data_IF_597799528790
#
_entry.id   IF_597799528790
#
_cell.length_a   1.000
_cell.length_b   1.000
_cell.length_c   1.000
_cell.angle_alpha   90.00
_cell.angle_beta   90.00
_cell.angle_gamma   90.00
#
_symmetry.space_group_name_H-M   'P 1'
#
loop_
_entity.id
_entity.type
_entity.pdbx_description
1 polymer ?
#
# COMPACT_ATOMS: atom_id res chain seq x y z
N UNK A 1 8.74 -1.72 43.73
CA UNK A 1 7.56 -2.45 44.74
C UNK A 1 7.51 -3.64 44.04
N UNK A 2 6.76 -4.75 44.68
CA UNK A 2 6.28 -5.74 44.61
C UNK A 2 5.58 -6.03 42.59
N UNK A 3 4.77 -4.93 42.77
CA UNK A 3 4.40 -5.22 41.52
C UNK A 3 4.93 -4.67 40.36
N UNK A 4 6.06 -3.74 40.26
CA UNK A 4 7.21 -3.34 39.19
C UNK A 4 7.84 -4.80 38.84
N UNK A 5 8.67 -5.36 40.18
CA UNK A 5 9.15 -6.95 39.83
C UNK A 5 8.12 -7.41 39.34
N UNK A 6 7.07 -7.75 39.58
CA UNK A 6 6.20 -8.65 38.84
C UNK A 6 6.03 -8.65 37.38
N UNK A 7 5.62 -7.04 37.10
CA UNK A 7 5.29 -6.73 35.73
C UNK A 7 6.59 -7.02 34.90
N UNK A 8 8.23 -6.77 35.17
CA UNK A 8 9.39 -7.07 34.88
C UNK A 8 9.81 -8.28 34.30
N UNK A 9 9.09 -9.27 35.42
CA UNK A 9 9.86 -10.61 35.49
C UNK A 9 8.51 -11.10 34.33
N UNK A 10 7.50 -11.06 34.47
CA UNK A 10 6.25 -11.32 32.91
C UNK A 10 6.77 -11.16 32.13
N UNK A 11 7.12 -9.38 31.53
CA UNK A 11 7.46 -8.99 30.11
C UNK A 11 8.23 -9.61 29.60
N UNK A 12 9.52 -9.60 30.63
CA UNK A 12 11.03 -10.42 30.72
C UNK A 12 10.74 -12.14 29.94
N UNK A 13 9.71 -12.63 30.63
CA UNK A 13 9.48 -14.43 29.94
C UNK A 13 9.52 -13.79 28.83
N UNK A 14 8.30 -12.97 28.56
CA UNK A 14 7.90 -12.91 27.17
C UNK A 14 8.80 -12.30 25.87
N UNK A 15 9.88 -11.84 26.28
CA UNK A 15 10.27 -10.41 25.45
C UNK A 15 10.38 -10.90 23.98
N UNK A 16 10.84 -12.13 23.97
CA UNK A 16 11.01 -12.64 22.42
C UNK A 16 9.92 -12.95 21.52
N UNK A 17 9.00 -12.87 22.45
CA UNK A 17 7.41 -12.98 22.05
C UNK A 17 6.82 -11.45 21.25
N UNK A 18 7.94 -10.48 21.12
CA UNK A 18 7.03 -9.22 20.88
C UNK A 18 8.09 -8.83 19.74
N UNK A 19 7.60 -8.86 18.46
CA UNK A 19 8.36 -8.69 17.04
C UNK A 19 8.32 -7.33 16.79
N UNK A 20 9.29 -6.58 17.53
CA UNK A 20 9.03 -4.94 16.52
C UNK A 20 10.01 -4.98 15.29
N UNK A 21 10.90 -5.91 15.00
CA UNK A 21 11.92 -6.13 13.58
C UNK A 21 10.88 -6.92 12.55
N UNK A 22 10.28 -7.55 13.39
CA UNK A 22 9.80 -8.72 12.48
C UNK A 22 8.49 -8.17 11.90
N UNK A 23 7.94 -8.14 10.33
CA UNK A 23 7.21 -7.99 10.18
C UNK A 23 6.17 -8.61 9.29
N UNK A 24 6.95 -10.36 9.77
CA UNK A 24 5.71 -11.15 9.42
C UNK A 24 4.59 -11.55 10.11
N UNK A 25 3.46 -12.46 9.70
CA UNK A 25 2.17 -12.75 10.22
C UNK A 25 2.75 -13.84 11.64
N UNK A 26 2.30 -13.79 12.85
CA UNK A 26 2.20 -14.83 13.59
C UNK A 26 0.93 -15.67 13.06
N UNK A 27 1.66 -16.86 13.71
CA UNK A 27 0.44 -18.05 13.01
C UNK A 27 -0.55 -18.04 14.03
N UNK A 28 -2.09 -18.18 13.87
CA UNK A 28 -3.42 -18.20 14.71
C UNK A 28 -2.77 -19.43 15.76
N UNK A 29 -2.38 -20.26 15.41
CA UNK A 29 -2.12 -21.66 15.97
C UNK A 29 -1.40 -21.95 17.05
N UNK A 30 -0.48 -20.30 17.13
CA UNK A 30 0.61 -19.60 18.48
C UNK A 30 0.15 -18.92 19.39
N UNK A 31 -1.08 -18.64 19.34
CA UNK A 31 -2.22 -17.66 20.05
C UNK A 31 -2.37 -18.80 21.03
N UNK A 32 -0.93 -18.54 22.46
CA UNK A 32 -1.20 -19.18 23.17
C UNK A 32 -2.02 -19.24 24.53
N UNK A 33 -2.44 -20.35 24.80
CA UNK A 33 -3.40 -20.71 25.84
C UNK A 33 -2.57 -20.55 27.18
N UNK A 34 -1.25 -19.87 27.32
CA UNK A 34 -0.55 -19.77 28.67
C UNK A 34 -0.67 -18.33 29.51
N UNK A 35 -1.44 -17.16 28.42
CA UNK A 35 -1.59 -15.92 28.80
C UNK A 35 -2.62 -15.66 29.70
N UNK A 36 -2.56 -14.77 31.20
CA UNK A 36 -3.67 -14.97 31.99
C UNK A 36 -4.82 -14.29 31.39
N UNK A 37 -6.18 -14.05 31.73
CA UNK A 37 -7.24 -12.99 31.66
C UNK A 37 -7.16 -12.07 32.77
N UNK A 38 -6.59 -11.13 32.12
CA UNK A 38 -6.92 -9.78 33.21
C UNK A 38 -8.46 -8.81 33.75
N UNK A 39 -8.72 -8.97 34.78
CA UNK A 39 -9.83 -7.97 35.08
C UNK A 39 -9.77 -6.97 34.58
N UNK A 40 -10.75 -6.26 34.34
CA UNK A 40 -10.92 -5.06 33.68
C UNK A 40 -10.82 -3.74 34.73
N UNK A 41 -10.91 -4.25 36.05
CA UNK A 41 -10.65 -2.92 37.42
C UNK A 41 -8.73 -3.05 37.22
N UNK A 42 -8.13 -3.97 37.38
CA UNK A 42 -6.66 -4.09 36.87
C UNK A 42 -6.57 -3.77 36.20
N UNK A 43 -6.84 -3.27 34.47
CA UNK A 43 -6.64 -3.04 33.26
C UNK A 43 -6.46 -1.40 33.54
N UNK A 44 -7.83 -1.19 34.48
CA UNK A 44 -7.78 0.48 34.86
C UNK A 44 -6.89 1.16 35.15
N UNK A 45 -6.44 0.50 36.18
CA UNK A 45 -5.79 0.77 37.22
C UNK A 45 -4.54 0.92 36.65
N UNK A 46 -3.65 0.49 35.64
CA UNK A 46 -2.51 -0.19 34.63
C UNK A 46 -2.94 0.83 33.59
N UNK A 47 -3.55 0.75 32.92
CA UNK A 47 -3.56 1.84 31.83
C UNK A 47 -3.88 3.00 32.42
N UNK A 48 -4.08 3.91 33.54
CA UNK A 48 -3.89 5.74 34.19
C UNK A 48 -2.20 5.39 34.21
N UNK A 49 -1.64 4.48 34.21
CA UNK A 49 -0.24 4.46 34.63
C UNK A 49 0.53 4.85 33.01
N UNK A 50 0.10 4.87 31.57
CA UNK A 50 0.50 5.01 30.57
C UNK A 50 0.37 6.98 30.36
N UNK A 51 1.33 7.53 31.00
CA UNK A 51 1.68 9.08 31.30
C UNK A 51 3.01 8.76 30.18
N UNK A 52 2.73 10.25 28.99
CA UNK A 52 4.25 10.26 28.49
C UNK A 52 5.20 10.73 29.24
N UNK A 53 5.13 11.28 30.50
CA UNK A 53 6.17 12.16 31.09
C UNK A 53 7.08 10.97 31.71
N UNK A 54 6.83 9.31 31.74
CA UNK A 54 7.73 8.54 32.35
C UNK A 54 7.51 7.10 31.06
N UNK A 55 8.89 7.43 30.31
CA UNK A 55 8.62 6.71 28.65
C UNK A 55 8.94 5.04 29.38
N UNK A 56 9.69 4.93 30.44
CA UNK A 56 10.41 3.52 30.51
C UNK A 56 8.96 2.80 31.04
N UNK A 57 8.33 3.54 32.02
CA UNK A 57 7.22 2.71 32.51
C UNK A 57 5.98 2.54 31.74
N UNK A 58 5.50 3.54 30.77
CA UNK A 58 4.82 3.61 29.40
C UNK A 58 5.27 2.42 28.31
N UNK A 59 6.99 2.22 28.39
CA UNK A 59 7.08 1.41 27.58
C UNK A 59 6.95 -0.28 28.01
N UNK A 60 7.23 -0.63 29.60
CA UNK A 60 6.89 -1.82 30.00
C UNK A 60 5.31 -1.86 30.74
N UNK A 61 4.85 -1.43 30.02
CA UNK A 61 2.84 -1.03 30.39
C UNK A 61 2.66 -1.67 29.07
N UNK A 62 2.99 -0.96 27.58
CA UNK A 62 2.87 -1.42 26.61
C UNK A 62 3.06 -2.45 26.21
N UNK A 63 4.44 -3.19 26.59
CA UNK A 63 5.06 -4.73 26.34
C UNK A 63 3.64 -5.65 27.17
N UNK A 64 3.81 -5.28 28.14
CA UNK A 64 2.63 -5.75 28.91
C UNK A 64 1.39 -6.14 28.51
N UNK A 65 0.73 -5.00 28.09
CA UNK A 65 -0.88 -5.25 27.03
C UNK A 65 -0.60 -5.85 25.95
N UNK A 66 0.85 -5.96 25.40
CA UNK A 66 0.84 -6.50 23.93
C UNK A 66 1.19 -8.22 24.07
N UNK A 67 2.25 -8.64 25.27
CA UNK A 67 1.75 -9.84 25.50
C UNK A 67 0.40 -10.43 25.98
N UNK A 68 -0.47 -9.92 26.86
CA UNK A 68 -1.38 -9.87 27.49
C UNK A 68 -3.15 -9.81 26.12
N UNK A 69 -2.64 -9.33 25.24
CA UNK A 69 -3.36 -8.91 23.99
C UNK A 69 -3.74 -10.47 23.20
N UNK A 70 -2.36 -11.27 23.19
CA UNK A 70 -2.29 -12.66 22.48
C UNK A 70 -3.50 -13.40 23.01
N UNK A 71 -3.47 -13.57 23.82
CA UNK A 71 -5.06 -13.95 24.38
C UNK A 71 -6.15 -13.39 24.00
N UNK A 72 -6.85 -13.88 22.87
CA UNK A 72 -7.66 -13.09 22.11
C UNK A 72 -9.04 -13.05 23.19
N UNK A 73 -9.39 -13.45 24.11
CA UNK A 73 -10.48 -13.81 25.10
C UNK A 73 -10.47 -11.93 25.66
N UNK A 74 -9.16 -11.40 26.22
CA UNK A 74 -8.76 -10.58 26.64
C UNK A 74 -9.14 -9.24 25.72
N UNK A 75 -9.57 -9.39 24.38
CA UNK A 75 -9.62 -8.12 23.63
C UNK A 75 -10.86 -8.13 23.57
N UNK A 76 -11.96 -9.16 23.48
CA UNK A 76 -13.43 -9.29 23.56
C UNK A 76 -13.81 -8.84 25.03
N UNK A 77 -13.00 -8.80 26.23
CA UNK A 77 -13.42 -7.74 27.36
C UNK A 77 -13.44 -6.67 27.16
N UNK A 78 -13.40 -6.35 26.39
CA UNK A 78 -13.97 -4.57 26.11
C UNK A 78 -12.01 -3.77 26.42
N UNK A 79 -10.95 -4.12 26.14
CA UNK A 79 -9.55 -3.91 26.45
C UNK A 79 -9.67 -2.81 25.46
N UNK A 80 -10.08 -2.44 24.11
CA UNK A 80 -10.36 -1.70 23.55
C UNK A 80 -10.52 -0.09 23.99
N UNK A 81 -12.08 -0.09 24.72
CA UNK A 81 -12.50 1.08 25.07
C UNK A 81 -11.58 1.31 26.28
N UNK A 82 -10.83 0.93 26.57
CA UNK A 82 -10.14 1.13 28.19
C UNK A 82 -8.26 1.97 27.33
N UNK A 83 -8.12 0.94 26.43
CA UNK A 83 -6.50 1.22 26.28
C UNK A 83 -6.48 2.33 25.00
N UNK A 84 -7.19 2.54 23.86
CA UNK A 84 -7.66 2.78 22.76
C UNK A 84 -7.60 4.26 22.82
N UNK A 85 -7.99 5.18 23.65
CA UNK A 85 -7.84 6.38 24.03
C UNK A 85 -6.79 7.27 24.86
N UNK A 86 -6.68 5.84 25.78
CA UNK A 86 -5.19 6.61 26.26
C UNK A 86 -3.60 5.99 25.49
N UNK A 87 -3.67 5.34 24.59
CA UNK A 87 -2.71 4.79 23.71
C UNK A 87 -2.94 5.54 22.47
N UNK A 88 -3.83 6.16 21.85
CA UNK A 88 -3.89 7.20 20.47
C UNK A 88 -3.11 8.72 20.95
N UNK A 89 -3.84 9.13 22.54
CA UNK A 89 -3.32 10.62 23.02
C UNK A 89 -2.10 10.30 23.06
N UNK A 90 -0.92 8.99 23.82
CA UNK A 90 0.21 8.94 23.85
C UNK A 90 0.92 8.95 22.20
N UNK A 91 0.49 8.22 21.66
CA UNK A 91 0.58 8.15 20.06
C UNK A 91 0.97 9.68 19.64
N UNK A 92 -0.54 10.39 19.50
CA UNK A 92 -0.04 11.78 19.29
C UNK A 92 0.72 12.72 19.94
N UNK A 93 1.06 12.55 21.06
CA UNK A 93 1.76 13.27 21.36
C UNK A 93 3.53 13.09 20.89
N UNK A 94 3.58 11.61 21.30
CA UNK A 94 5.17 10.88 20.35
C UNK A 94 5.06 11.40 19.28
N UNK A 95 4.23 11.50 18.04
CA UNK A 95 4.65 11.87 17.18
C UNK A 95 5.04 13.20 16.94
N UNK A 96 4.25 14.24 17.69
CA UNK A 96 4.39 15.45 17.75
C UNK A 96 5.90 16.03 18.14
N UNK A 97 6.47 15.11 19.55
CA UNK A 97 7.72 15.44 19.62
C UNK A 97 8.77 14.97 18.69
N UNK A 98 8.38 13.50 17.86
CA UNK A 98 9.57 12.91 17.21
C UNK A 98 9.81 13.50 16.07
N UNK A 99 8.52 14.48 15.28
CA UNK A 99 9.12 15.80 14.28
C UNK A 99 9.28 16.74 14.84
N UNK A 100 9.43 17.18 16.19
CA UNK A 100 9.84 18.30 16.59
C UNK A 100 11.55 18.51 17.49
N UNK A 101 12.04 17.04 17.56
CA UNK A 101 12.98 17.03 18.18
C UNK A 101 14.03 17.19 17.04
N UNK A 102 15.31 17.97 17.73
CA UNK A 102 16.52 18.25 17.21
C UNK A 102 17.36 17.38 17.39
N UNK A 103 18.32 17.28 16.39
CA UNK A 103 19.24 16.04 16.30
C UNK A 103 20.42 16.44 17.45
N UNK A 104 20.25 16.92 18.33
CA UNK A 104 21.07 16.72 19.65
C UNK A 104 20.80 16.07 20.66
N UNK A 105 19.52 15.31 20.27
CA UNK A 105 18.95 14.77 21.72
C UNK A 105 18.67 13.13 21.43
N UNK A 106 19.49 12.46 20.61
CA UNK A 106 19.85 11.48 19.87
C UNK A 106 19.23 10.12 20.70
N UNK A 107 19.66 9.99 21.63
CA UNK A 107 19.31 8.78 22.94
C UNK A 107 17.56 9.01 23.22
N UNK A 108 16.73 10.27 23.81
CA UNK A 108 15.76 10.53 23.92
C UNK A 108 15.20 10.38 22.57
N UNK A 109 15.11 10.82 21.63
CA UNK A 109 14.36 10.18 19.79
C UNK A 109 14.47 8.58 20.07
N UNK A 110 15.47 7.80 20.44
CA UNK A 110 15.13 6.20 20.04
C UNK A 110 14.47 5.38 21.10
N UNK A 111 14.34 6.41 22.62
CA UNK A 111 13.10 5.55 23.77
C UNK A 111 11.76 6.09 23.20
N UNK A 112 11.68 7.44 22.70
CA UNK A 112 10.49 7.37 21.96
C UNK A 112 9.87 7.25 20.65
N UNK A 113 10.96 6.79 19.76
CA UNK A 113 10.48 5.86 18.79
C UNK A 113 10.28 4.30 19.48
N UNK A 114 10.94 4.10 20.21
CA UNK A 114 10.73 2.67 20.52
C UNK A 114 9.53 2.23 21.12
N UNK A 115 8.97 3.39 22.27
CA UNK A 115 7.33 3.92 22.77
C UNK A 115 6.53 3.39 21.56
N UNK A 116 6.60 4.87 20.79
CA UNK A 116 5.95 4.74 19.74
C UNK A 116 5.48 3.71 19.03
N UNK A 117 6.75 2.75 18.43
CA UNK A 117 6.31 1.46 17.94
C UNK A 117 5.86 0.50 18.47
N UNK A 118 5.42 0.26 19.66
CA UNK A 118 5.28 -0.49 20.45
C UNK A 118 3.76 -0.26 20.59
N UNK A 119 3.20 1.34 20.47
CA UNK A 119 2.38 1.24 20.71
C UNK A 119 1.47 1.59 19.46
N UNK A 120 2.01 1.59 18.70
CA UNK A 120 1.59 1.05 17.16
C UNK A 120 1.24 -0.34 16.77
N UNK A 121 2.47 -1.44 17.49
CA UNK A 121 1.90 -3.01 17.68
C UNK A 121 0.74 -3.11 18.45
N UNK A 122 0.43 -2.49 19.50
CA UNK A 122 -0.49 -2.86 20.70
C UNK A 122 -1.65 -2.74 19.75
N UNK A 123 -1.63 -1.52 18.84
CA UNK A 123 -3.11 -1.10 18.41
C UNK A 123 -3.64 -2.11 17.16
N UNK A 124 -1.82 -2.45 16.19
CA UNK A 124 -2.30 -3.56 14.95
C UNK A 124 -3.05 -4.60 16.02
N UNK A 125 -2.75 -5.11 17.23
CA UNK A 125 -2.94 -6.39 17.48
C UNK A 125 -4.91 -6.49 18.11
N UNK A 126 -5.43 -5.18 18.34
CA UNK A 126 -6.44 -4.84 19.03
C UNK A 126 -7.32 -4.53 17.41
N UNK A 127 -7.23 -3.89 16.82
CA UNK A 127 -7.52 -3.63 15.24
C UNK A 127 -7.83 -4.77 14.45
N UNK A 128 -6.81 -5.71 14.35
CA UNK A 128 -6.88 -6.93 13.62
C UNK A 128 -6.04 -7.80 14.52
N UNK A 129 -6.96 -8.97 15.52
CA UNK A 129 -6.75 -9.91 15.85
C UNK A 129 -6.01 -11.06 15.49
N UNK A 130 -6.49 -11.24 14.47
CA UNK A 130 -6.21 -12.55 13.45
C UNK A 130 -4.59 -12.49 12.71
N UNK A 131 -4.42 -10.51 12.41
CA UNK A 131 -3.13 -10.10 11.52
C UNK A 131 -3.74 -10.83 10.13
N UNK A 132 -4.83 -10.33 9.74
CA UNK A 132 -5.29 -10.49 8.55
C UNK A 132 -4.35 -10.18 7.53
N UNK A 133 -4.25 -8.66 7.90
CA UNK A 133 -3.72 -7.86 7.06
C UNK A 133 -1.73 -8.25 6.54
N UNK A 134 -1.17 -8.60 7.59
CA UNK A 134 0.26 -8.86 8.03
C UNK A 134 0.07 -10.82 7.00
N UNK A 135 -0.83 -11.41 7.01
CA UNK A 135 -1.14 -12.65 6.33
C UNK A 135 -1.34 -12.31 4.93
N UNK A 136 -2.37 -11.48 4.68
CA UNK A 136 -2.30 -10.92 3.06
C UNK A 136 -1.16 -10.32 2.68
N UNK A 137 -0.46 -9.34 3.22
CA UNK A 137 0.90 -9.09 2.54
C UNK A 137 2.10 -9.68 2.65
N UNK A 138 1.71 -11.42 3.48
CA UNK A 138 2.78 -12.43 3.06
C UNK A 138 2.96 -12.87 2.08
N UNK A 139 1.32 -12.71 1.41
CA UNK A 139 1.18 -13.51 0.19
C UNK A 139 -0.13 -14.88 0.12
N UNK A 140 -0.35 -14.41 1.54
CA UNK A 140 -1.24 -15.54 1.62
C UNK A 140 -2.98 -15.19 1.12
N UNK A 141 -3.73 -16.20 1.25
CA UNK A 141 -5.08 -15.82 0.07
C UNK A 141 -5.94 -16.10 0.68
N UNK A 142 -6.57 -15.13 1.91
CA UNK A 142 -7.57 -15.40 3.36
C UNK A 142 -8.97 -14.71 2.70
N UNK A 143 -9.87 -16.51 2.35
CA UNK A 143 -10.87 -16.21 1.70
C UNK A 143 -12.12 -15.76 2.90
N UNK A 144 -13.14 -15.03 2.53
CA UNK A 144 -14.63 -14.42 3.27
C UNK A 144 -14.91 -15.81 4.04
N UNK A 145 -14.75 -17.06 3.73
CA UNK A 145 -15.53 -18.25 4.23
C UNK A 145 -14.28 -18.06 5.90
N UNK A 146 -13.30 -17.95 5.88
CA UNK A 146 -12.34 -17.88 6.85
C UNK A 146 -12.64 -16.70 7.94
N UNK A 147 -13.02 -15.76 7.42
CA UNK A 147 -12.77 -14.88 7.96
C UNK A 147 -14.56 -14.78 8.96
N UNK A 148 -15.10 -15.60 7.88
CA UNK A 148 -16.19 -15.65 8.90
C UNK A 148 -16.30 -16.48 10.36
N UNK A 149 -15.43 -17.21 10.45
CA UNK A 149 -14.95 -18.33 11.40
C UNK A 149 -14.47 -17.34 12.32
N UNK A 150 -14.18 -16.39 12.25
CA UNK A 150 -13.43 -15.27 13.60
C UNK A 150 -13.94 -15.60 14.71
N UNK A 151 -13.53 -16.10 15.78
CA UNK A 151 -14.28 -16.15 17.22
C UNK A 151 -14.51 -14.29 17.56
N UNK A 152 -13.29 -14.31 17.83
CA UNK A 152 -13.16 -12.54 18.17
C UNK A 152 -13.52 -11.48 17.68
N UNK A 153 -13.96 -10.90 17.60
CA UNK A 153 -13.95 -9.19 17.00
C UNK A 153 -12.94 -8.30 17.04
N UNK A 154 -12.41 -7.64 16.25
CA UNK A 154 -11.60 -6.49 16.27
C UNK A 154 -12.23 -5.47 17.66
N UNK A 155 -11.01 -4.66 18.50
CA UNK A 155 -11.57 -3.61 18.64
C UNK A 155 -12.76 -2.79 18.00
N UNK A 156 -13.31 -1.58 18.59
CA UNK A 156 -13.90 -0.66 17.92
C UNK A 156 -13.20 0.19 17.98
N UNK A 157 -13.26 0.97 16.61
CA UNK A 157 -12.40 1.83 15.94
C UNK A 157 -12.72 3.44 17.12
N UNK A 158 -12.16 3.85 17.97
CA UNK A 158 -12.82 5.24 18.30
C UNK A 158 -12.22 6.84 17.22
N UNK A 159 -13.48 6.98 17.16
CA UNK A 159 -13.53 8.43 16.74
C UNK A 159 -12.70 9.41 16.22
N UNK A 160 -11.33 9.69 17.62
CA UNK A 160 -10.18 9.97 17.60
C UNK A 160 -8.60 9.96 16.26
N UNK A 161 -9.33 8.22 16.02
CA UNK A 161 -8.22 7.66 15.26
C UNK A 161 -7.91 8.67 13.85
N UNK A 162 -9.24 8.87 13.15
CA UNK A 162 -9.36 9.62 11.79
C UNK A 162 -8.79 10.85 11.83
N UNK A 163 -8.31 11.65 12.86
CA UNK A 163 -7.95 12.87 13.35
C UNK A 163 -6.39 12.56 13.46
N UNK A 164 -6.05 11.74 14.52
CA UNK A 164 -4.72 11.13 14.88
C UNK A 164 -3.99 10.64 13.68
N UNK A 165 -4.45 9.83 12.56
CA UNK A 165 -3.85 9.18 11.59
C UNK A 165 -3.20 10.21 10.67
N UNK A 166 -4.70 11.35 9.93
CA UNK A 166 -4.09 12.62 9.29
C UNK A 166 -2.81 13.32 9.51
N UNK A 167 -3.19 13.39 11.23
CA UNK A 167 -1.52 14.97 11.78
C UNK A 167 -0.79 13.96 11.85
N UNK A 168 -0.51 12.89 11.92
CA UNK A 168 0.92 11.35 12.23
C UNK A 168 1.09 11.82 10.56
N UNK A 169 0.13 11.51 9.16
CA UNK A 169 1.00 11.37 8.20
C UNK A 169 1.08 12.95 7.92
N UNK A 170 0.58 13.84 8.16
CA UNK A 170 0.82 15.16 7.78
C UNK A 170 2.41 15.76 8.45
N UNK A 171 3.44 15.97 7.24
CA UNK A 171 4.93 15.94 7.75
C UNK A 171 5.87 14.85 7.94
N UNK A 172 5.22 13.72 7.10
CA UNK A 172 5.75 12.19 7.74
C UNK A 172 6.99 12.42 7.36
N UNK A 173 8.14 12.91 6.76
CA UNK A 173 8.76 13.09 6.75
C UNK A 173 10.18 13.80 7.38
N UNK A 174 9.28 14.06 8.35
CA UNK A 174 10.32 13.91 9.57
C UNK A 174 10.26 13.21 10.47
N UNK A 175 9.45 11.45 10.40
CA UNK A 175 9.21 10.76 11.82
C UNK A 175 10.44 9.48 11.04
N UNK A 176 10.42 8.69 11.53
CA UNK A 176 12.04 7.83 11.46
C UNK A 176 11.18 6.49 9.97
N UNK A 177 11.81 6.16 9.04
CA UNK A 177 11.02 5.04 8.39
C UNK A 177 10.45 4.21 9.09
N UNK A 178 10.85 3.13 9.80
CA UNK A 178 10.09 2.21 10.98
C UNK A 178 9.03 2.72 11.32
N UNK A 179 8.49 3.87 11.52
CA UNK A 179 7.69 4.27 12.92
C UNK A 179 6.56 4.34 11.59
N UNK A 180 6.97 5.41 10.12
CA UNK A 180 6.24 5.35 8.54
C UNK A 180 5.25 3.94 8.27
N UNK A 181 6.44 3.23 8.37
CA UNK A 181 6.07 2.09 7.64
C UNK A 181 4.74 1.25 8.68
N UNK A 182 5.52 1.18 9.97
CA UNK A 182 4.53 0.86 11.15
C UNK A 182 2.94 1.13 10.97
N UNK A 183 2.88 2.47 11.00
CA UNK A 183 1.63 3.70 10.72
C UNK A 183 0.61 3.28 9.83
N UNK A 184 1.21 2.85 8.55
CA UNK A 184 0.66 2.37 7.00
C UNK A 184 0.34 0.56 7.55
N UNK A 185 1.01 -0.05 7.70
CA UNK A 185 0.61 -1.10 8.34
C UNK A 185 -0.89 -1.16 9.45
N UNK A 186 -0.47 -0.21 10.57
CA UNK A 186 -1.81 -0.11 11.64
C UNK A 186 -3.03 0.45 10.76
N UNK A 187 -2.86 1.27 9.30
CA UNK A 187 -4.07 1.32 9.17
C UNK A 187 -4.38 0.00 8.11
N UNK A 188 -3.80 -0.33 7.66
CA UNK A 188 -3.85 -1.71 6.53
C UNK A 188 -4.91 -2.93 7.62
N UNK A 189 -4.21 -2.75 8.57
CA UNK A 189 -4.62 -3.82 9.94
C UNK A 189 -6.67 -2.99 10.41
N UNK A 190 -6.31 -1.89 10.62
CA UNK A 190 -8.12 -1.09 10.51
C UNK A 190 -8.87 -1.71 9.55
N UNK A 191 -8.36 -1.50 8.14
CA UNK A 191 -9.02 -1.80 7.16
C UNK A 191 -9.23 -3.77 7.17
N UNK A 192 -8.54 -4.24 7.15
CA UNK A 192 -8.37 -5.95 6.97
C UNK A 192 -9.31 -6.71 8.29
N UNK A 193 -8.99 -6.34 9.39
CA UNK A 193 -9.61 -6.54 10.68
C UNK A 193 -11.11 -6.61 10.65
N UNK A 194 -11.73 -5.29 10.37
CA UNK A 194 -13.03 -5.03 10.64
C UNK A 194 -13.39 -4.08 9.47
N UNK A 195 -14.90 -4.89 9.02
CA UNK A 195 -15.66 -3.98 8.10
C UNK A 195 -16.03 -2.09 8.59
N UNK A 196 -16.49 -2.44 9.34
CA UNK A 196 -17.04 -1.17 10.51
C UNK A 196 -15.75 -0.02 10.41
N UNK A 197 -14.54 -0.65 11.00
CA UNK A 197 -13.15 -0.01 11.80
C UNK A 197 -13.19 0.38 10.13
N UNK A 198 -12.55 -0.54 8.66
CA UNK A 198 -12.30 0.20 7.54
C UNK A 198 -13.06 0.86 7.04
N UNK A 199 -14.76 1.41 7.26
CA UNK A 199 -15.06 2.43 6.74
C UNK A 199 -15.05 3.67 7.40
N UNK A 200 -15.27 4.00 8.99
CA UNK A 200 -15.00 4.87 9.73
C UNK A 200 -13.08 5.53 9.75
N UNK A 201 -12.65 4.50 8.96
CA UNK A 201 -11.10 4.84 9.03
C UNK A 201 -10.79 5.39 7.83
N UNK A 202 -11.37 5.33 6.85
CA UNK A 202 -11.30 5.66 5.14
C UNK A 202 -11.89 7.17 5.65
N UNK A 203 -11.23 8.21 5.36
CA UNK A 203 -11.67 9.60 5.13
C UNK A 203 -10.61 9.99 4.14
N UNK A 204 -11.12 11.32 4.13
CA UNK A 204 -10.39 11.91 2.80
C UNK A 204 -9.07 12.64 3.31
N UNK A 205 -8.88 12.95 4.27
CA UNK A 205 -7.08 12.84 5.54
C UNK A 205 -6.50 11.71 4.93
N UNK A 206 -7.15 10.59 5.55
CA UNK A 206 -6.26 9.40 5.28
C UNK A 206 -5.96 9.04 3.91
N UNK A 207 -6.64 9.28 3.29
CA UNK A 207 -6.35 8.96 1.57
C UNK A 207 -5.34 9.96 1.18
N UNK A 208 -5.65 11.08 1.68
CA UNK A 208 -4.60 12.64 1.39
C UNK A 208 -3.11 11.96 2.02
N UNK A 209 -2.86 11.76 3.17
CA UNK A 209 -1.66 11.06 3.91
C UNK A 209 -0.82 9.87 3.06
N UNK A 210 -1.49 8.76 2.92
CA UNK A 210 -1.45 7.83 1.96
C UNK A 210 -0.44 8.29 0.82
N UNK A 211 -1.53 9.06 -0.11
CA UNK A 211 -1.03 9.53 -0.95
C UNK A 211 0.11 10.31 -1.18
N UNK A 212 0.10 11.26 -0.35
CA UNK A 212 1.66 12.33 0.44
C UNK A 212 2.98 11.38 0.53
N UNK A 213 2.19 9.92 1.41
CA UNK A 213 3.34 9.09 1.03
C UNK A 213 3.94 8.49 -0.06
N UNK A 214 3.37 8.19 -1.01
CA UNK A 214 3.73 7.60 -2.34
C UNK A 214 4.05 8.76 -2.74
N UNK A 215 3.51 9.97 -3.35
CA UNK A 215 4.65 11.47 -3.37
C UNK A 215 5.73 11.53 -2.86
N UNK A 216 6.12 11.03 -1.59
CA UNK A 216 7.44 11.50 -0.96
C UNK A 216 8.12 10.86 -1.52
N UNK A 217 8.25 9.26 -2.58
CA UNK A 217 9.23 8.55 -2.89
C UNK A 217 10.29 8.61 -2.80
N UNK A 218 10.86 9.89 -3.56
CA UNK A 218 11.91 10.38 -3.79
C UNK A 218 12.69 11.03 -2.30
N UNK A 219 12.20 11.04 -1.32
CA UNK A 219 12.71 12.05 -0.38
C UNK A 219 12.25 11.15 1.11
N UNK A 220 12.76 11.63 2.51
CA UNK A 220 13.03 11.52 3.10
C UNK A 220 12.53 9.77 4.09
N UNK A 221 11.58 9.33 4.50
CA UNK A 221 11.77 8.10 5.11
C UNK A 221 10.64 6.90 4.18
N UNK A 222 10.40 7.51 3.00
CA UNK A 222 9.31 6.87 2.08
C UNK A 222 10.76 6.39 0.48
N UNK A 223 11.93 6.60 1.14
CA UNK A 223 13.11 6.02 0.50
C UNK A 223 13.42 4.52 0.77
N UNK A 224 12.66 3.62 2.32
CA UNK A 224 12.44 2.84 2.30
C UNK A 224 11.86 2.14 1.01
N UNK A 225 12.41 0.98 0.43
CA UNK A 225 11.65 0.17 -0.80
C UNK A 225 10.29 -0.40 -0.45
N UNK A 226 9.97 -0.62 0.76
CA UNK A 226 8.84 -1.02 1.05
C UNK A 226 7.72 -0.32 1.61
N UNK A 227 8.22 0.91 1.63
CA UNK A 227 6.91 1.88 2.07
C UNK A 227 5.94 2.36 0.80
N UNK A 228 6.51 2.37 -0.33
CA UNK A 228 5.64 2.48 -1.46
C UNK A 228 4.24 1.48 -1.69
N UNK A 229 5.21 0.30 -1.67
CA UNK A 229 4.16 -0.88 -2.21
C UNK A 229 3.16 -1.21 -1.14
N UNK A 230 3.86 -1.00 0.32
CA UNK A 230 2.47 -0.91 1.15
C UNK A 230 1.61 0.31 1.25
N UNK A 231 2.12 1.60 0.75
CA UNK A 231 1.04 2.49 0.82
C UNK A 231 -0.01 2.34 -0.45
N UNK A 232 0.63 2.02 -0.93
CA UNK A 232 -0.59 1.10 -2.49
C UNK A 232 -1.54 0.22 -2.16
N UNK A 233 -0.43 -0.50 -1.36
CA UNK A 233 -1.80 -1.83 -0.94
C UNK A 233 -2.53 -1.24 -0.06
N UNK A 234 -2.56 -0.26 0.75
CA UNK A 234 -3.05 0.28 1.57
C UNK A 234 -4.44 0.99 0.92
N UNK A 235 -3.69 1.93 0.08
CA UNK A 235 -4.88 2.90 -0.72
C UNK A 235 -6.00 1.80 -1.62
N UNK A 236 -5.61 0.59 -2.20
CA UNK A 236 -5.77 -0.51 -2.76
C UNK A 236 -7.29 -1.32 -1.99
N UNK A 237 -6.98 -1.31 -1.14
CA UNK A 237 -7.99 -1.46 0.45
C UNK A 237 -8.72 -0.44 0.57
N UNK A 238 -8.50 0.61 0.52
CA UNK A 238 -9.44 2.12 0.99
C UNK A 238 -10.06 2.01 -0.10
N UNK A 239 -10.05 1.78 -1.88
CA UNK A 239 -10.68 2.05 -2.66
C UNK A 239 -11.84 0.78 -2.41
N UNK A 240 -12.02 -0.44 -1.91
CA UNK A 240 -12.26 -1.57 -1.87
C UNK A 240 -12.92 -1.32 -0.56
N UNK A 241 -12.92 -0.83 0.30
CA UNK A 241 -13.64 -0.55 1.18
C UNK A 241 -15.04 1.10 0.89
N UNK A 242 -14.60 2.01 0.27
CA UNK A 242 -15.27 2.57 -0.34
C UNK A 242 -16.17 2.58 -1.20
N UNK A 243 -15.96 1.35 -2.35
CA UNK A 243 -16.25 0.87 -3.02
C UNK A 243 -17.61 -0.18 -2.88
N UNK A 244 -17.33 -1.13 -1.67
CA UNK A 244 -18.32 -1.58 -0.99
C UNK A 244 -19.06 -1.22 -0.18
N UNK A 245 -18.95 0.32 0.21
CA UNK A 245 -19.77 0.94 1.17
C UNK A 245 -21.00 1.37 0.05
N UNK A 246 -22.29 0.91 0.60
CA UNK A 246 -23.72 1.75 -0.08
C UNK A 246 -24.13 2.87 0.73
N UNK A 247 -23.46 3.32 0.92
CA UNK A 247 -23.90 5.09 1.72
C UNK A 247 -23.55 6.26 0.60
N UNK A 248 -24.35 7.07 0.32
CA UNK A 248 -24.46 8.52 -0.63
C UNK A 248 -22.79 9.15 -0.72
N UNK A 249 -22.53 9.26 0.13
CA UNK A 249 -21.08 10.02 0.19
C UNK A 249 -19.80 9.14 -0.29
N UNK A 250 -20.00 7.82 -0.76
CA UNK A 250 -19.06 7.07 -0.86
C UNK A 250 -18.35 6.92 -2.40
N UNK A 251 -19.42 7.45 -3.36
CA UNK A 251 -18.71 7.35 -4.39
C UNK A 251 -18.05 8.66 -5.15
N UNK A 252 -18.38 9.95 -4.74
CA UNK A 252 -17.52 11.34 -4.67
C UNK A 252 -16.30 11.00 -3.83
N UNK A 253 -16.12 10.38 -2.50
CA UNK A 253 -14.65 10.08 -1.90
C UNK A 253 -13.90 9.11 -3.06
N UNK A 254 -14.38 8.17 -3.67
CA UNK A 254 -13.66 7.63 -4.29
C UNK A 254 -13.18 7.60 -5.52
N UNK A 255 -13.89 8.78 -6.50
CA UNK A 255 -13.39 9.51 -7.27
C UNK A 255 -12.71 10.48 -6.77
N UNK A 256 -12.94 10.93 -5.91
CA UNK A 256 -11.64 11.76 -5.00
C UNK A 256 -10.27 10.96 -5.23
N UNK A 257 -9.97 10.06 -4.70
CA UNK A 257 -9.07 9.43 -4.32
C UNK A 257 -8.53 8.84 -5.45
N UNK A 258 -9.04 8.73 -6.51
CA UNK A 258 -8.99 8.24 -7.94
C UNK A 258 -8.14 9.00 -8.72
N UNK A 259 -8.18 10.39 -8.53
CA UNK A 259 -8.14 11.83 -8.81
C UNK A 259 -6.76 12.00 -8.51
N UNK A 260 -6.55 11.95 -6.97
CA UNK A 260 -5.52 12.04 -6.96
C UNK A 260 -4.06 11.16 -6.62
N UNK A 261 -4.40 10.06 -7.19
CA UNK A 261 -4.37 8.60 -7.51
C UNK A 261 -3.54 9.31 -9.09
N UNK A 262 -4.03 9.52 -10.22
CA UNK A 262 -3.71 9.69 -11.20
C UNK A 262 -3.30 11.06 -11.05
N UNK A 263 -3.93 11.56 -10.70
CA UNK A 263 -2.67 13.00 -10.36
C UNK A 263 -1.32 12.72 -10.12
N UNK A 264 -0.93 12.04 -9.05
CA UNK A 264 0.68 11.19 -8.66
C UNK A 264 0.80 10.56 -9.67
N UNK A 265 0.12 9.69 -10.21
CA UNK A 265 0.63 8.82 -11.33
C UNK A 265 1.34 9.57 -12.69
N UNK A 266 0.84 10.84 -13.14
CA UNK A 266 0.77 11.75 -14.52
C UNK A 266 1.56 12.75 -13.75
N UNK A 267 2.32 13.08 -12.11
CA UNK A 267 3.02 14.01 -11.96
C UNK A 267 4.08 14.18 -12.77
N UNK A 268 4.47 15.73 -13.19
CA UNK A 268 5.92 16.55 -13.56
C UNK A 268 6.87 16.42 -13.05
N UNK A 269 7.75 15.51 -12.59
CA UNK A 269 8.74 14.99 -11.47
C UNK A 269 10.25 15.78 -12.36
N UNK A 270 10.79 16.57 -11.77
CA UNK A 270 11.84 17.38 -11.85
C UNK A 270 12.59 16.67 -12.26
N UNK A 271 14.06 16.51 -13.17
CA UNK A 271 15.05 15.78 -13.11
C UNK A 271 15.95 16.12 -11.68
N UNK A 272 16.12 15.25 -11.12
CA UNK A 272 17.02 15.57 -10.00
C UNK A 272 18.50 15.82 -10.22
N UNK A 273 19.28 16.30 -9.54
CA UNK A 273 20.68 16.79 -9.93
C UNK A 273 21.52 15.26 -9.69
N UNK A 274 21.21 14.07 -9.66
CA UNK A 274 21.85 13.12 -9.11
C UNK A 274 21.57 11.94 -10.37
N UNK A 275 22.03 11.52 -10.58
CA UNK A 275 22.01 10.36 -11.65
C UNK A 275 21.12 8.75 -10.86
N UNK A 276 20.21 8.32 -11.30
CA UNK A 276 19.41 7.28 -10.76
C UNK A 276 17.77 7.79 -10.08
N UNK A 277 17.11 8.90 -10.28
CA UNK A 277 15.93 8.97 -10.05
C UNK A 277 15.23 8.80 -11.08
N UNK A 278 15.13 8.88 -12.40
CA UNK A 278 14.42 8.27 -13.67
C UNK A 278 13.66 6.66 -13.11
N UNK A 279 15.05 5.92 -13.05
CA UNK A 279 14.84 4.51 -13.18
C UNK A 279 13.64 4.23 -11.47
N UNK A 280 14.34 4.77 -10.59
CA UNK A 280 13.61 4.62 -9.54
C UNK A 280 11.69 5.40 -9.35
N UNK A 281 11.82 6.51 -10.43
CA UNK A 281 10.60 7.23 -11.11
C UNK A 281 9.65 6.20 -11.80
N UNK A 282 10.44 5.05 -12.91
CA UNK A 282 9.92 4.43 -13.52
C UNK A 282 9.60 2.90 -13.15
N UNK A 283 10.27 3.08 -11.54
CA UNK A 283 9.73 1.39 -10.74
C UNK A 283 8.50 2.13 -9.58
N UNK A 284 8.20 3.65 -9.35
CA UNK A 284 6.88 3.77 -8.93
C UNK A 284 5.57 4.07 -9.56
N UNK A 285 6.02 4.43 -10.97
CA UNK A 285 4.68 4.73 -11.88
C UNK A 285 4.47 3.20 -12.44
N UNK A 286 5.29 2.12 -12.13
CA UNK A 286 4.97 0.67 -12.65
C UNK A 286 4.26 0.01 -11.06
N UNK A 287 4.70 0.66 -10.15
CA UNK A 287 4.24 -0.21 -9.14
C UNK A 287 2.75 0.60 -8.94
N UNK A 288 2.59 1.61 -9.06
CA UNK A 288 1.46 2.28 -9.47
C UNK A 288 0.44 1.99 -10.33
N UNK A 289 0.97 1.50 -11.71
CA UNK A 289 0.17 0.62 -12.85
C UNK A 289 -0.19 -0.57 -12.03
N UNK A 290 0.50 -1.87 -11.57
CA UNK A 290 0.24 -3.10 -10.94
C UNK A 290 -0.73 -2.75 -10.16
N UNK A 291 -0.88 -1.76 -8.93
CA UNK A 291 -1.97 -1.64 -8.29
C UNK A 291 -3.49 -1.64 -8.50
N UNK A 292 -3.37 -0.85 -9.84
CA UNK A 292 -4.85 -0.49 -10.43
C UNK A 292 -6.07 -1.77 -10.94
N UNK A 293 -4.70 -2.82 -11.17
CA UNK A 293 -5.81 -4.54 -11.58
C UNK A 293 -6.25 -4.85 -10.28
N UNK A 294 -5.53 -4.51 -9.20
CA UNK A 294 -5.64 -5.36 -7.42
C UNK A 294 -6.80 -4.49 -7.19
N UNK A 295 -6.67 -2.80 -7.35
CA UNK A 295 -8.28 -2.17 -6.91
C UNK A 295 -9.73 -2.69 -8.13
N UNK A 296 -9.15 -3.46 -9.27
CA UNK A 296 -10.42 -3.65 -9.54
C UNK A 296 -10.55 -5.43 -9.55
N UNK A 297 -9.59 -5.83 -8.46
CA UNK A 297 -10.20 -7.29 -8.02
C UNK A 297 -11.36 -7.30 -6.98
N UNK A 298 -12.28 -6.62 -7.51
CA UNK A 298 -13.92 -6.62 -6.21
C UNK A 298 -14.98 -7.52 -6.78
N UNK A 299 -16.14 -7.91 -5.96
CA UNK A 299 -17.05 -8.70 -6.25
C UNK A 299 -17.94 -7.37 -8.05
N UNK A 300 -18.36 -6.50 -7.24
CA UNK A 300 -19.13 -5.70 -7.93
C UNK A 300 -18.10 -4.41 -9.34
N UNK A 301 -17.04 -5.55 -9.65
CA UNK A 301 -16.20 -4.81 -10.89
C UNK A 301 -16.51 -3.92 -12.12
N UNK A 302 -18.12 -4.46 -12.63
CA UNK A 302 -18.61 -3.25 -13.42
C UNK A 302 -18.87 -2.03 -12.89
N UNK A 303 -19.45 -2.11 -11.76
CA UNK A 303 -19.64 -0.39 -11.13
C UNK A 303 -18.03 -0.16 -11.16
N UNK A 304 -17.42 -0.31 -10.08
CA UNK A 304 -15.86 0.21 -10.30
C UNK A 304 -15.47 0.65 -11.59
N UNK A 305 -15.35 -0.40 -12.72
CA UNK A 305 -14.85 -0.10 -13.76
C UNK A 305 -15.64 1.54 -14.78
N UNK A 306 -16.84 1.50 -14.28
CA UNK A 306 -17.68 2.53 -14.30
C UNK A 306 -17.52 3.87 -13.71
N UNK A 307 -16.18 3.68 -12.76
CA UNK A 307 -15.95 4.91 -12.04
C UNK A 307 -14.59 5.02 -12.39
N UNK A 308 -13.91 4.38 -13.02
CA UNK A 308 -12.68 4.48 -13.22
C UNK A 308 -13.03 5.47 -14.56
N UNK A 309 -13.43 4.96 -15.18
CA UNK A 309 -14.48 5.49 -16.65
C UNK A 309 -14.63 6.98 -16.47
N UNK A 310 -15.62 7.45 -15.39
CA UNK A 310 -15.89 8.70 -15.51
C UNK A 310 -15.03 9.73 -14.38
N UNK A 311 -13.65 8.86 -13.86
CA UNK A 311 -12.10 9.46 -14.01
C UNK A 311 -11.42 9.65 -14.96
N UNK A 312 -11.86 9.70 -16.36
CA UNK A 312 -10.99 10.07 -17.79
C UNK A 312 -9.41 8.77 -17.26
N UNK A 313 -9.58 7.64 -16.94
CA UNK A 313 -8.95 6.85 -16.89
C UNK A 313 -7.78 6.82 -17.96
N UNK A 314 -8.52 6.46 -19.14
CA UNK A 314 -7.79 6.05 -20.50
C UNK A 314 -7.03 7.40 -20.76
N UNK A 315 -7.87 8.87 -20.68
CA UNK A 315 -6.76 9.76 -21.53
C UNK A 315 -5.98 9.64 -19.78
N UNK A 316 -6.10 9.57 -18.99
CA UNK A 316 -4.24 9.63 -17.69
C UNK A 316 -3.24 8.78 -18.20
N UNK A 317 -3.56 7.56 -18.47
CA UNK A 317 -3.24 5.75 -18.94
C UNK A 317 -2.57 6.51 -20.38
N UNK A 318 -2.91 6.75 -21.52
CA UNK A 318 -2.38 7.79 -22.55
C UNK A 318 -1.60 8.60 -22.46
N UNK A 319 -2.00 9.39 -21.79
CA UNK A 319 -1.05 10.94 -21.38
C UNK A 319 0.42 10.31 -21.00
N UNK A 320 0.02 9.50 -20.08
CA UNK A 320 1.25 8.35 -19.26
C UNK A 320 2.48 7.99 -20.24
N UNK A 321 1.80 7.24 -21.54
CA UNK A 321 2.34 6.80 -22.25
C UNK A 321 2.95 7.63 -23.78
N UNK A 322 2.79 8.95 -23.62
CA UNK A 322 2.94 9.89 -24.35
C UNK A 322 4.14 10.77 -24.00
N UNK A 323 4.20 10.87 -22.30
CA UNK A 323 5.18 11.40 -21.64
C UNK A 323 6.32 10.56 -21.00
N UNK A 324 6.14 9.16 -21.18
CA UNK A 324 7.14 8.08 -21.61
C UNK A 324 8.42 8.28 -22.06
N UNK A 325 8.19 8.83 -23.19
CA UNK A 325 9.28 9.10 -24.41
C UNK A 325 10.12 10.31 -24.24
N UNK A 326 9.25 10.90 -23.31
CA UNK A 326 9.94 12.77 -23.16
C UNK A 326 11.35 12.40 -22.46
N UNK A 327 11.09 11.42 -21.14
CA UNK A 327 12.43 10.43 -20.45
C UNK A 327 13.19 9.91 -20.79
N UNK A 328 12.68 9.28 -22.15
CA UNK A 328 13.41 8.20 -22.97
C UNK A 328 14.15 9.00 -24.20
N UNK A 329 13.53 10.11 -24.33
CA UNK A 329 14.90 10.73 -25.37
C UNK A 329 15.79 11.15 -24.67
N UNK A 330 15.54 12.37 -23.10
CA UNK A 330 16.94 12.53 -22.80
C UNK A 330 17.53 11.83 -22.06
N UNK A 331 17.34 10.33 -22.31
CA UNK A 331 17.97 9.82 -21.69
C UNK A 331 19.52 9.61 -22.59
N UNK A 332 18.94 9.86 -23.89
CA UNK A 332 20.10 9.65 -25.12
C UNK A 332 21.55 10.72 -25.00
N UNK A 333 22.54 10.11 -24.77
CA UNK A 333 23.60 10.85 -25.19
C UNK A 333 23.68 10.95 -26.21
N UNK A 334 24.21 12.29 -26.76
CA UNK A 334 24.49 12.82 -28.17
C UNK A 334 25.17 11.56 -28.97
N UNK A 335 24.73 11.51 -30.47
CA UNK A 335 25.30 10.35 -31.21
C UNK A 335 26.42 9.87 -31.24
N UNK A 336 27.15 8.36 -30.63
CA UNK A 336 28.44 7.66 -30.27
C UNK A 336 27.92 6.23 -30.15
N UNK A 337 28.60 5.75 -31.65
CA UNK A 337 28.05 4.33 -31.53
C UNK A 337 29.28 3.44 -30.63
N UNK A 338 29.49 3.76 -29.31
CA UNK A 338 30.25 2.99 -28.50
C UNK A 338 29.98 2.15 -27.34
N UNK A 339 28.71 3.14 -26.78
CA UNK A 339 28.48 2.92 -25.73
C UNK A 339 27.58 1.35 -25.40
N UNK A 340 26.71 0.97 -26.57
CA UNK A 340 26.29 0.14 -26.23
C UNK A 340 27.35 -1.31 -26.19
N UNK A 341 27.79 -1.39 -26.93
CA UNK A 341 29.40 -2.66 -27.22
C UNK A 341 30.10 -2.76 -25.94
N UNK A 342 30.30 -1.30 -25.14
CA UNK A 342 30.82 -1.24 -24.23
C UNK A 342 29.64 -1.91 -22.81
N UNK A 343 28.37 -1.71 -22.62
CA UNK A 343 28.01 -2.12 -21.83
C UNK A 343 27.63 -3.69 -21.95
N UNK A 344 27.76 -4.50 -23.26
CA UNK A 344 26.89 -5.80 -23.74
C UNK A 344 28.27 -6.32 -23.34
N UNK A 345 29.49 -5.97 -23.08
CA UNK A 345 31.05 -6.36 -22.46
C UNK A 345 31.00 -6.49 -21.23
N UNK A 346 30.14 -5.26 -20.40
CA UNK A 346 30.24 -5.32 -18.57
C UNK A 346 29.41 -5.85 -18.00
N UNK A 347 28.16 -6.33 -18.56
CA UNK A 347 26.93 -6.83 -18.35
C UNK A 347 27.19 -8.30 -18.25
N UNK A 348 26.70 -9.20 -16.81
CA UNK A 348 27.06 -10.70 -17.26
C UNK A 348 25.45 -11.28 -17.69
N UNK A 349 24.14 -10.34 -18.09
CA UNK A 349 23.18 -10.61 -18.19
C UNK A 349 22.53 -10.15 -19.53
N UNK A 350 22.78 -10.62 -20.00
CA UNK A 350 22.66 -10.01 -21.86
C UNK A 350 21.03 -9.54 -21.74
N UNK A 351 20.14 -9.93 -21.41
CA UNK A 351 18.85 -9.75 -21.31
C UNK A 351 18.39 -8.49 -20.52
N UNK A 352 18.50 -8.64 -19.57
CA UNK A 352 18.64 -7.42 -18.49
C UNK A 352 19.32 -5.62 -19.46
N UNK A 353 20.23 -6.23 -20.26
CA UNK A 353 20.60 -4.95 -21.80
C UNK A 353 19.88 -5.19 -22.62
N UNK A 354 19.19 -5.82 -23.02
CA UNK A 354 18.43 -5.87 -23.82
C UNK A 354 16.90 -5.55 -23.44
N UNK A 355 16.41 -6.01 -22.11
CA UNK A 355 14.96 -5.47 -21.31
C UNK A 355 15.56 -4.00 -20.86
N UNK A 356 15.77 -3.22 -21.04
CA UNK A 356 16.07 -2.07 -20.66
C UNK A 356 14.80 -1.33 -20.13
N UNK A 357 14.31 -0.85 -19.38
CA UNK A 357 12.96 -0.34 -19.03
C UNK A 357 12.39 0.31 -19.48
N UNK A 358 13.15 0.89 -20.80
CA UNK A 358 12.42 1.75 -22.05
C UNK A 358 11.03 1.39 -21.82
N UNK A 359 10.63 0.14 -21.88
CA UNK A 359 9.07 -0.12 -22.34
C UNK A 359 7.75 -0.24 -21.48
N UNK A 360 8.83 -0.21 -20.07
CA UNK A 360 8.14 -0.75 -18.81
C UNK A 360 7.10 -0.21 -18.05
N UNK A 361 6.69 1.17 -18.33
CA UNK A 361 5.49 1.72 -18.53
C UNK A 361 4.96 1.82 -19.47
N UNK A 362 4.72 1.32 -20.67
CA UNK A 362 4.40 0.88 -21.44
C UNK A 362 3.22 -0.35 -21.91
N UNK A 363 4.32 -1.50 -21.54
CA UNK A 363 3.64 -2.86 -21.16
C UNK A 363 2.44 -2.57 -20.05
N UNK A 364 2.54 -1.94 -18.92
CA UNK A 364 2.09 -1.97 -17.41
C UNK A 364 0.54 -0.92 -17.78
N UNK A 365 0.79 -0.40 -18.85
CA UNK A 365 -0.36 0.57 -19.37
C UNK A 365 -1.69 -0.34 -19.76
N UNK A 366 -0.63 -0.89 -20.86
CA UNK A 366 -1.09 -2.06 -21.90
C UNK A 366 -1.98 -3.08 -21.07
N UNK A 367 -1.46 -3.62 -20.02
CA UNK A 367 -2.15 -4.57 -19.34
C UNK A 367 -3.11 -3.83 -18.15
N UNK A 368 -2.98 -2.53 -17.82
CA UNK A 368 -3.75 -2.01 -17.38
C UNK A 368 -5.32 -1.33 -18.14
N UNK A 369 -4.89 -1.24 -19.23
CA UNK A 369 -5.80 -1.22 -20.26
C UNK A 369 -6.70 -2.88 -20.02
N UNK A 370 -6.00 -3.09 -20.38
CA UNK A 370 -6.90 -4.88 -20.13
C UNK A 370 -7.72 -4.97 -19.68
N UNK A 371 -6.97 -4.91 -18.19
CA UNK A 371 -8.03 -5.06 -16.88
C UNK A 371 -8.89 -3.76 -16.79
N UNK A 372 -8.75 -2.72 -17.23
CA UNK A 372 -10.49 -1.63 -16.88
C UNK A 372 -11.37 -2.49 -18.18
N UNK A 373 -10.98 -2.90 -19.12
CA UNK A 373 -11.48 -3.27 -20.36
C UNK A 373 -12.27 -4.82 -20.29
N UNK A 374 -11.62 -5.49 -19.77
CA UNK A 374 -11.78 -6.85 -19.18
C UNK A 374 -13.36 -7.28 -18.94
N UNK A 375 -14.16 -8.01 -19.15
CA UNK A 375 -15.42 -8.50 -19.26
C UNK A 375 -16.64 -6.93 -19.55
N UNK A 376 -15.80 -6.30 -19.95
CA UNK A 376 -16.71 -4.89 -20.11
C UNK A 376 -17.08 -4.06 -21.22
N UNK A 377 -18.19 -4.79 -22.24
CA UNK A 377 -18.47 -4.28 -23.76
C UNK A 377 -17.78 -2.68 -23.56
N UNK A 378 -18.93 -1.87 -22.45
CA UNK A 378 -19.26 -0.45 -21.95
C UNK A 378 -17.88 0.24 -22.15
N UNK A 379 -16.98 -0.46 -21.24
CA UNK A 379 -15.33 0.36 -21.26
C UNK A 379 -14.89 0.27 -22.52
N UNK A 380 -14.80 -0.99 -23.48
CA UNK A 380 -14.40 -0.73 -25.01
C UNK A 380 -15.16 0.40 -25.72
N UNK A 381 -16.75 0.47 -25.82
CA UNK A 381 -16.78 1.13 -26.75
C UNK A 381 -16.32 2.67 -25.78
N UNK A 382 -16.42 2.91 -24.75
CA UNK A 382 -15.91 4.07 -24.42
C UNK A 382 -14.39 4.42 -24.69
N UNK A 383 -13.69 3.46 -24.49
CA UNK A 383 -12.36 3.53 -24.67
C UNK A 383 -12.30 3.69 -26.46
N UNK A 384 -13.11 3.50 -27.60
CA UNK A 384 -13.16 3.63 -29.33
C UNK A 384 -13.70 4.64 -29.44
N UNK A 385 -14.84 5.37 -28.33
CA UNK A 385 -15.18 7.11 -28.82
C UNK A 385 -14.07 7.97 -28.35
N UNK A 386 -13.38 7.76 -27.22
CA UNK A 386 -12.52 8.70 -26.22
C UNK A 386 -10.91 8.50 -27.03
N UNK A 387 -10.63 7.82 -26.76
CA UNK A 387 -9.01 7.06 -27.52
C UNK A 387 -9.00 6.84 -28.77
N UNK A 388 -9.81 5.24 -29.34
CA UNK A 388 -9.50 5.01 -30.25
C UNK A 388 -8.28 4.09 -30.84
N UNK A 389 -8.31 3.28 -30.79
CA UNK A 389 -7.80 1.86 -31.28
C UNK A 389 -6.39 2.70 -32.27
N UNK A 390 -6.62 3.35 -32.95
CA UNK A 390 -5.64 3.95 -34.27
C UNK A 390 -5.13 4.57 -33.70
N UNK A 391 -5.03 5.71 -32.52
CA UNK A 391 -4.72 6.67 -32.07
C UNK A 391 -3.64 5.68 -30.61
N UNK A 392 -4.16 4.63 -30.32
CA UNK A 392 -3.16 4.19 -29.47
C UNK A 392 -2.17 3.29 -30.41
N UNK A 393 -2.23 3.46 -31.27
CA UNK A 393 -1.25 2.50 -32.32
C UNK A 393 -0.29 3.73 -32.57
N UNK A 394 -0.82 5.01 -32.98
CA UNK A 394 0.38 5.82 -33.18
C UNK A 394 1.16 6.08 -32.00
N UNK A 395 0.38 6.41 -30.91
CA UNK A 395 0.89 6.63 -29.88
C UNK A 395 2.29 5.48 -29.13
N UNK A 396 1.95 4.02 -29.14
CA UNK A 396 2.47 2.73 -29.14
C UNK A 396 3.74 3.17 -30.47
N UNK A 397 3.49 3.01 -31.51
CA UNK A 397 4.75 3.00 -32.90
C UNK A 397 5.57 4.13 -32.50
N UNK A 398 5.00 5.25 -31.25
CA UNK A 398 6.21 6.36 -31.36
C UNK A 398 7.27 5.77 -30.51
N UNK A 399 7.51 5.36 -29.96
CA UNK A 399 8.08 4.40 -28.87
C UNK A 399 9.23 3.56 -29.56
N UNK A 400 9.18 3.18 -30.97
CA UNK A 400 9.45 2.27 -31.37
C UNK A 400 9.33 1.12 -31.94
N UNK A 401 9.69 -0.33 -32.24
CA UNK A 401 9.27 -1.40 -32.77
C UNK A 401 8.69 -1.97 -31.32
N UNK A 402 8.00 -2.98 -31.98
CA UNK A 402 7.38 -3.64 -30.33
C UNK A 402 8.14 -4.75 -29.90
N UNK A 403 8.27 -4.64 -28.34
CA UNK A 403 8.84 -5.35 -27.93
C UNK A 403 8.33 -6.83 -27.92
N UNK A 404 9.10 -8.11 -27.46
CA UNK A 404 8.01 -8.94 -27.00
C UNK A 404 7.29 -8.92 -26.16
N UNK A 405 7.86 -8.06 -24.70
CA UNK A 405 6.52 -8.18 -24.04
C UNK A 405 5.24 -7.08 -24.28
N UNK A 406 5.49 -6.37 -24.82
CA UNK A 406 4.42 -5.61 -25.20
C UNK A 406 3.91 -6.12 -26.93
N UNK A 407 4.45 -7.54 -27.49
CA UNK A 407 3.76 -7.91 -28.12
C UNK A 407 2.54 -9.11 -26.98
N UNK A 408 3.23 -9.66 -26.19
CA UNK A 408 2.35 -10.49 -25.17
C UNK A 408 1.38 -9.92 -24.71
N UNK A 409 1.61 -8.60 -24.40
CA UNK A 409 0.40 -8.11 -23.43
C UNK A 409 -0.91 -7.30 -24.26
N UNK A 410 -0.53 -7.01 -25.67
CA UNK A 410 -1.19 -6.72 -26.73
C UNK A 410 -2.26 -8.25 -27.01
N UNK A 411 -1.32 -9.41 -27.01
CA UNK A 411 -1.99 -10.72 -27.42
C UNK A 411 -3.11 -11.14 -25.78
N UNK A 412 -2.78 -10.73 -24.70
CA UNK A 412 -3.01 -10.64 -23.78
C UNK A 412 -4.76 -9.83 -23.34
N UNK A 413 -4.44 -8.82 -24.20
CA UNK A 413 -5.57 -7.96 -24.41
C UNK A 413 -6.76 -8.41 -25.48
N UNK A 414 -6.26 -9.16 -26.34
CA UNK A 414 -7.26 -9.70 -27.20
C UNK A 414 -7.72 -10.96 -26.89
N UNK A 415 -7.41 -11.90 -25.79
CA UNK A 415 -8.21 -12.81 -25.11
C UNK A 415 -8.24 -12.39 -23.37
N UNK A 416 -8.47 -11.26 -23.21
CA UNK A 416 -8.54 -10.72 -21.98
C UNK A 416 -7.97 -11.22 -20.28
N UNK A 417 -6.81 -12.09 -21.04
CA UNK A 417 -6.27 -12.80 -20.06
C UNK A 417 -5.06 -13.27 -20.22
N UNK A 418 -4.57 -14.16 -19.58
CA UNK A 418 -3.08 -15.03 -20.24
C UNK A 418 -3.50 -15.95 -21.68
N UNK A 419 -2.64 -15.26 -22.50
CA UNK A 419 -2.71 -16.21 -23.70
C UNK A 419 -1.66 -17.24 -24.04
N UNK A 420 -1.46 -17.37 -23.12
CA UNK A 420 -0.47 -19.07 -23.06
C UNK A 420 -0.94 -19.75 -22.27
N UNK A 421 -1.82 -19.90 -21.86
CA UNK A 421 -2.94 -21.12 -21.65
C UNK A 421 -2.73 -22.29 -22.71
N UNK A 422 -2.84 -23.33 -22.11
CA UNK A 422 -3.31 -24.54 -22.83
C UNK A 422 -4.58 -25.21 -22.19
N UNK A 423 -5.55 -25.60 -23.31
CA UNK A 423 -5.99 -24.74 -24.76
C UNK A 423 -5.17 -23.36 -24.46
N UNK A 424 -5.48 -22.95 -25.86
CA UNK A 424 -5.13 -21.24 -26.31
C UNK A 424 -6.95 -20.53 -25.98
N UNK A 425 -6.86 -19.55 -25.02
CA UNK A 425 -8.22 -18.73 -25.17
C UNK A 425 -8.75 -18.65 -26.24
N UNK A 426 -9.87 -18.14 -26.55
CA UNK A 426 -10.36 -17.61 -27.57
C UNK A 426 -10.58 -16.05 -28.08
N UNK A 427 -10.08 -15.64 -28.70
CA UNK A 427 -10.07 -14.48 -29.23
C UNK A 427 -11.33 -13.31 -28.44
N UNK A 428 -11.57 -12.29 -27.44
CA UNK A 428 -12.76 -11.96 -27.22
C UNK A 428 -12.65 -10.02 -26.99
N UNK A 429 -11.48 -10.03 -27.88
CA UNK A 429 -11.44 -8.04 -28.50
C UNK A 429 -10.41 -8.39 -29.12
N UNK A 430 -10.71 -8.39 -31.09
CA UNK A 430 -10.00 -8.73 -32.22
C UNK A 430 -9.46 -7.06 -32.35
N UNK A 431 -9.71 -5.76 -31.46
CA UNK A 431 -9.26 -4.51 -32.31
C UNK A 431 -7.28 -4.89 -31.85
N UNK A 432 -6.90 -5.08 -31.06
CA UNK A 432 -5.31 -5.34 -30.11
C UNK A 432 -4.89 -6.54 -31.50
N UNK A 433 -5.54 -7.43 -32.01
CA UNK A 433 -4.87 -8.49 -33.48
C UNK A 433 -4.80 -7.79 -34.60
N UNK A 434 -6.05 -6.79 -34.98
CA UNK A 434 -6.10 -5.21 -35.93
C UNK A 434 -4.65 -4.57 -35.53
N UNK A 435 -4.33 -4.51 -34.59
CA UNK A 435 -3.37 -3.30 -34.04
C UNK A 435 -2.02 -3.73 -34.72
N UNK A 436 -1.52 -5.23 -34.09
CA UNK A 436 -0.55 -6.23 -34.22
C UNK A 436 -0.22 -6.46 -36.19
N UNK A 437 -1.22 -6.52 -36.84
CA UNK A 437 -1.57 -7.06 -38.18
C UNK A 437 -1.12 -5.67 -39.22
N UNK A 438 -1.33 -4.25 -38.04
CA UNK A 438 -0.65 -3.43 -39.06
C UNK A 438 0.59 -2.80 -38.52
N UNK A 439 1.01 -2.98 -37.41
CA UNK A 439 2.16 -2.85 -36.93
C UNK A 439 3.28 -3.77 -37.39
N UNK A 440 3.36 -4.69 -37.62
CA UNK A 440 4.06 -6.12 -37.79
C UNK A 440 4.56 -5.94 -39.33
N UNK A 441 5.74 -6.09 -39.86
CA UNK A 441 5.92 -5.74 -41.45
C UNK A 441 5.61 -7.58 -42.08
N UNK A 442 4.64 -7.35 -43.25
CA UNK A 442 4.03 -8.64 -43.57
C UNK A 442 5.17 -9.99 -43.97
#
# INVERSE_FOLDING_TARGET
GYLQQWLEALVGAFENSIPLSSLEPRRPEEAGAEVPLLPLDALHVLAEQLDAGDLEQALLLLRLFIVLCRNLENVEAGWGQVLLPRVLALLTRLMAELKGTPASQEGRGLLLENVALHALLLCEGLFDPYQTWRRQHSGEVISSKEKSKYKFPPAALPCEFSAFFRESLQGADGLPPMLLLRLVHLFGAVLAGGKENGQMAVSAGSVQGLLGVVRGWDHGPAQDPRLVPLALEALVGAVHVLHASRTPPRGPELRTLLEGYFRILNADWPAGPSPGPEEALVALRVSMLDAIPRMLACEDRPVLQATFLSNNCFEHLTRLIQNSKLYLQARAPPEGDSDLATRLLTEPDVQKVLDQDTDAIVVHVVRVLTSIMSGSPSAKEVFKERIGYPHLLEVLQSHGPPTRRLLQELLNMAVEGDHSGCPPPPIVNEQPVLLLMQWLPA
#
